data_IF_791486093314
#
_entry.id   IF_791486093314
#
_cell.length_a   1.000
_cell.length_b   1.000
_cell.length_c   1.000
_cell.angle_alpha   90.00
_cell.angle_beta   90.00
_cell.angle_gamma   90.00
#
_symmetry.space_group_name_H-M   'P 1'
#
loop_
_entity.id
_entity.type
_entity.pdbx_description
1 polymer ?
#
# COMPACT_ATOMS: atom_id res chain seq x y z
N UNK A 1 32.74 15.64 -32.49
CA UNK A 1 33.13 16.62 -31.76
C UNK A 1 32.15 17.55 -31.60
N UNK A 2 31.38 16.77 -29.85
CA UNK A 2 30.17 17.37 -29.66
C UNK A 2 30.58 18.62 -29.24
N UNK A 3 29.32 20.00 -29.43
CA UNK A 3 29.82 20.97 -29.14
C UNK A 3 28.37 20.88 -27.60
N UNK A 4 29.05 20.90 -26.42
CA UNK A 4 28.04 21.50 -25.61
C UNK A 4 27.41 22.26 -25.61
N UNK A 5 26.03 22.50 -25.45
CA UNK A 5 25.03 23.14 -25.69
C UNK A 5 25.43 23.77 -24.28
N UNK A 6 25.48 25.41 -24.19
CA UNK A 6 25.86 26.45 -22.84
C UNK A 6 24.85 26.92 -22.27
N UNK A 7 23.93 26.44 -23.08
CA UNK A 7 22.26 26.63 -22.09
C UNK A 7 21.55 25.47 -21.14
N UNK A 8 22.44 24.51 -20.76
CA UNK A 8 22.13 23.55 -20.11
C UNK A 8 22.50 23.69 -18.69
N UNK A 9 21.60 23.89 -17.45
CA UNK A 9 21.89 24.31 -16.43
C UNK A 9 22.30 23.08 -15.69
N UNK A 10 23.17 23.55 -14.46
CA UNK A 10 24.16 22.38 -13.80
C UNK A 10 23.14 21.61 -13.46
N UNK A 11 23.31 19.99 -13.25
CA UNK A 11 23.06 19.00 -12.58
C UNK A 11 22.44 19.70 -11.43
N UNK A 12 23.79 20.16 -10.44
CA UNK A 12 23.46 20.92 -9.17
C UNK A 12 21.61 21.84 -8.94
N UNK A 13 21.73 22.61 -10.37
CA UNK A 13 20.88 23.43 -10.12
C UNK A 13 19.09 22.85 -10.42
N UNK A 14 19.29 21.58 -11.21
CA UNK A 14 18.09 20.81 -11.26
C UNK A 14 17.85 19.87 -10.42
N UNK A 15 18.51 19.49 -9.01
CA UNK A 15 18.46 18.53 -8.52
C UNK A 15 17.98 19.57 -6.82
N UNK A 16 18.33 21.12 -7.17
CA UNK A 16 17.76 22.30 -6.02
C UNK A 16 16.47 22.31 -6.41
N UNK A 17 15.88 22.51 -7.57
CA UNK A 17 15.13 22.79 -8.19
C UNK A 17 13.81 21.51 -7.60
N UNK A 18 13.84 20.22 -8.11
CA UNK A 18 13.53 19.29 -7.37
C UNK A 18 12.90 19.12 -5.87
N UNK A 19 14.32 19.70 -5.29
CA UNK A 19 14.76 19.29 -3.80
C UNK A 19 12.80 20.52 -3.49
N UNK A 20 13.42 21.85 -3.82
CA UNK A 20 12.13 23.01 -3.65
C UNK A 20 11.19 22.71 -3.76
N UNK A 21 11.02 21.44 -4.97
CA UNK A 21 9.61 21.35 -5.92
C UNK A 21 8.79 20.06 -4.11
N UNK A 22 9.55 19.36 -3.70
CA UNK A 22 9.46 18.13 -3.14
C UNK A 22 9.32 18.58 -1.44
N UNK A 23 9.91 20.11 -0.80
CA UNK A 23 9.86 20.73 0.18
C UNK A 23 8.56 22.11 -0.14
N UNK A 24 7.95 22.51 -1.35
CA UNK A 24 6.76 23.27 -1.24
C UNK A 24 5.76 22.43 0.06
N UNK A 25 5.08 23.27 0.64
CA UNK A 25 4.02 23.55 1.67
C UNK A 25 2.83 22.55 0.70
N UNK A 26 2.54 21.62 1.37
CA UNK A 26 1.54 20.23 0.48
C UNK A 26 0.53 21.22 -0.31
N UNK A 27 0.47 21.76 -1.64
CA UNK A 27 -0.54 22.29 -2.61
C UNK A 27 -1.68 21.57 -2.06
N UNK A 28 -2.10 23.01 -0.74
CA UNK A 28 -4.09 23.38 -0.51
C UNK A 28 -4.75 21.95 -0.28
N UNK A 29 -4.06 21.20 1.17
CA UNK A 29 -4.96 19.73 0.95
C UNK A 29 -6.51 20.37 1.00
N UNK A 30 -6.92 20.04 -0.40
CA UNK A 30 -8.20 20.00 -0.87
C UNK A 30 -9.14 18.87 -0.13
N UNK A 31 -10.47 19.35 0.87
CA UNK A 31 -10.91 18.58 2.08
C UNK A 31 -10.90 16.76 1.28
N UNK A 32 -10.58 16.05 2.40
CA UNK A 32 -10.87 14.56 1.46
C UNK A 32 -12.25 14.29 1.14
N UNK A 33 -12.22 14.18 -0.10
CA UNK A 33 -14.02 13.66 -0.08
C UNK A 33 -14.03 12.26 0.41
N UNK A 34 -15.50 12.28 1.07
CA UNK A 34 -15.79 10.95 1.96
C UNK A 34 -15.78 9.95 0.87
N UNK A 35 -15.05 8.64 0.69
CA UNK A 35 -15.71 7.85 -0.48
C UNK A 35 -17.08 7.23 -0.29
N UNK A 36 -17.17 7.05 -1.44
CA UNK A 36 -19.11 7.05 -2.01
C UNK A 36 -19.94 8.23 -1.91
N UNK A 37 -19.27 9.00 -1.40
CA UNK A 37 -20.41 10.09 -1.09
C UNK A 37 -20.81 11.42 -2.30
N UNK A 38 -21.74 11.61 -2.48
CA UNK A 38 -22.44 12.23 -3.71
C UNK A 38 -21.68 14.00 -4.03
N UNK A 39 -20.60 14.47 -3.00
CA UNK A 39 -19.87 15.14 -3.31
C UNK A 39 -18.44 14.31 -4.10
N UNK A 40 -18.42 13.56 -3.45
CA UNK A 40 -17.18 12.55 -4.96
C UNK A 40 -17.96 11.96 -6.01
N UNK A 41 -18.59 11.60 -5.98
CA UNK A 41 -19.75 11.11 -7.04
C UNK A 41 -19.92 12.90 -8.61
N UNK A 42 -20.01 14.02 -7.67
CA UNK A 42 -20.05 14.81 -8.28
C UNK A 42 -19.20 15.58 -8.93
N UNK A 43 -17.94 15.80 -7.79
CA UNK A 43 -15.81 15.56 -8.37
C UNK A 43 -15.35 14.90 -9.25
N UNK A 44 -15.81 13.96 -9.62
CA UNK A 44 -15.75 12.87 -10.67
C UNK A 44 -16.20 13.54 -11.73
N UNK A 45 -17.65 13.47 -11.47
CA UNK A 45 -18.53 13.77 -12.75
C UNK A 45 -18.11 15.57 -13.94
N UNK A 46 -17.47 16.13 -12.56
CA UNK A 46 -16.77 17.51 -12.85
C UNK A 46 -15.48 17.48 -13.73
N UNK A 47 -14.50 16.32 -13.18
CA UNK A 47 -13.35 16.16 -13.85
C UNK A 47 -13.88 15.36 -15.06
N UNK A 48 -14.68 14.57 -15.15
CA UNK A 48 -14.53 14.11 -16.38
C UNK A 48 -15.23 15.03 -17.78
N UNK A 49 -16.38 16.11 -16.98
CA UNK A 49 -16.62 17.29 -17.66
C UNK A 49 -15.40 17.88 -18.46
N UNK A 50 -14.50 18.51 -17.23
CA UNK A 50 -13.55 19.01 -17.29
C UNK A 50 -12.34 18.54 -18.38
N UNK A 51 -12.18 17.10 -18.28
CA UNK A 51 -11.28 16.12 -18.94
C UNK A 51 -11.74 16.34 -20.39
N UNK A 52 -12.88 16.68 -21.05
CA UNK A 52 -13.91 16.24 -22.01
C UNK A 52 -13.51 17.76 -22.95
N UNK A 53 -13.50 18.47 -22.12
CA UNK A 53 -13.30 20.13 -22.71
C UNK A 53 -11.84 20.29 -22.59
N UNK A 54 -10.75 20.06 -22.02
CA UNK A 54 -9.47 20.21 -22.08
C UNK A 54 -8.64 18.92 -23.09
N UNK A 55 -9.60 17.82 -23.57
CA UNK A 55 -9.20 17.12 -24.71
C UNK A 55 -9.38 17.38 -25.92
N UNK A 56 -10.29 18.47 -26.03
CA UNK A 56 -10.80 18.72 -27.60
C UNK A 56 -9.79 19.07 -28.51
N UNK A 57 -8.96 19.45 -28.19
CA UNK A 57 -7.33 19.42 -28.63
C UNK A 57 -6.77 18.24 -29.82
N UNK A 58 -7.64 16.85 -28.78
CA UNK A 58 -7.16 15.81 -29.95
C UNK A 58 -7.62 16.29 -31.62
N UNK A 59 -8.81 17.11 -31.49
CA UNK A 59 -9.17 17.22 -32.80
C UNK A 59 -7.81 18.12 -33.70
N UNK A 60 -7.17 18.68 -33.08
CA UNK A 60 -5.91 19.53 -34.06
C UNK A 60 -4.96 18.36 -34.72
N UNK A 61 -5.10 16.97 -34.72
CA UNK A 61 -4.12 16.04 -35.20
C UNK A 61 -4.58 15.22 -36.57
N UNK A 62 -5.21 15.91 -37.23
CA UNK A 62 -6.01 15.33 -38.64
C UNK A 62 -5.26 14.25 -39.07
N UNK A 63 -4.07 13.44 -39.05
CA UNK A 63 -3.27 13.25 -39.62
C UNK A 63 -3.42 11.45 -38.69
N UNK A 64 -3.57 11.69 -37.26
CA UNK A 64 -3.60 10.77 -36.67
C UNK A 64 -5.58 9.70 -36.56
N UNK A 65 -6.11 10.35 -37.30
CA UNK A 65 -7.41 9.75 -38.02
C UNK A 65 -7.47 8.94 -39.27
N UNK A 66 -7.77 7.64 -38.25
CA UNK A 66 -8.10 6.50 -39.21
C UNK A 66 -9.59 6.10 -39.93
N UNK A 67 -10.42 6.42 -39.17
CA UNK A 67 -11.74 6.55 -39.15
C UNK A 67 -12.39 8.05 -38.57
N UNK A 68 -13.87 8.13 -39.31
CA UNK A 68 -14.46 9.21 -38.11
C UNK A 68 -14.62 8.99 -36.69
N UNK A 69 -14.11 7.72 -36.24
CA UNK A 69 -14.42 7.40 -34.89
C UNK A 69 -13.24 6.88 -34.21
N UNK A 70 -12.40 6.34 -35.18
CA UNK A 70 -10.92 5.82 -34.61
C UNK A 70 -9.88 6.91 -34.88
N UNK A 71 -9.00 7.08 -34.27
CA UNK A 71 -7.86 7.68 -33.95
C UNK A 71 -6.18 6.56 -34.04
N UNK A 72 -5.69 6.83 -34.74
CA UNK A 72 -4.31 5.93 -34.25
C UNK A 72 -3.59 6.99 -33.06
N UNK A 73 -3.56 5.71 -32.12
CA UNK A 73 -2.96 5.42 -31.11
C UNK A 73 -1.26 5.43 -31.61
N UNK A 74 -0.54 5.10 -29.83
CA UNK A 74 0.67 4.85 -30.07
C UNK A 74 0.88 2.87 -29.88
N UNK A 75 0.04 2.35 -29.87
CA UNK A 75 -0.34 0.67 -29.65
C UNK A 75 -0.90 0.46 -30.73
N UNK A 76 -1.64 0.82 -31.53
CA UNK A 76 -2.33 0.67 -32.74
C UNK A 76 -1.62 1.15 -34.16
N UNK A 77 -0.59 2.09 -34.00
CA UNK A 77 0.58 2.40 -35.07
C UNK A 77 1.51 0.98 -34.92
N UNK A 78 1.92 0.55 -33.46
CA UNK A 78 3.08 -0.37 -33.70
C UNK A 78 2.25 -1.66 -34.02
N UNK A 79 0.79 -1.99 -33.35
CA UNK A 79 0.58 -3.21 -34.09
C UNK A 79 0.45 -3.22 -35.92
N UNK A 80 0.09 -2.24 -36.62
CA UNK A 80 0.14 -1.89 -37.35
C UNK A 80 1.03 -1.77 -38.57
N UNK A 81 2.58 -1.58 -37.82
CA UNK A 81 3.58 -1.49 -38.29
C UNK A 81 4.02 -3.37 -38.21
N UNK A 82 3.66 -3.85 -37.24
CA UNK A 82 4.06 -5.57 -37.09
C UNK A 82 3.17 -6.17 -37.68
N UNK A 83 1.87 -5.64 -38.51
CA UNK A 83 1.38 -6.03 -39.39
C UNK A 83 0.76 -5.98 -40.85
N UNK A 84 1.74 -5.08 -41.22
CA UNK A 84 2.35 -4.24 -42.31
C UNK A 84 1.21 -3.83 -42.85
N UNK A 85 0.04 -3.28 -41.77
CA UNK A 85 -0.81 -2.24 -42.27
C UNK A 85 -0.38 -0.69 -42.80
N UNK A 86 0.72 -0.45 -42.02
CA UNK A 86 1.54 0.42 -42.09
C UNK A 86 3.12 0.43 -42.83
N UNK A 87 3.24 1.24 -43.72
CA UNK A 87 4.41 1.06 -43.85
C UNK A 87 5.86 1.93 -42.62
N UNK A 88 7.08 1.43 -42.92
CA UNK A 88 7.96 2.19 -41.52
C UNK A 88 7.87 3.35 -41.77
N UNK A 89 7.83 4.36 -42.76
CA UNK A 89 7.68 5.72 -43.22
C UNK A 89 6.97 6.39 -42.64
N UNK A 90 5.39 5.73 -42.69
CA UNK A 90 4.24 6.14 -42.32
C UNK A 90 4.35 6.20 -40.99
N UNK A 91 4.77 4.99 -40.13
CA UNK A 91 4.94 4.84 -38.69
C UNK A 91 6.46 5.76 -38.33
N UNK A 92 7.14 6.10 -38.98
CA UNK A 92 7.84 7.14 -38.35
C UNK A 92 7.77 8.43 -38.35
N UNK A 93 6.36 8.78 -38.90
CA UNK A 93 5.23 10.06 -39.21
C UNK A 93 4.73 10.12 -37.88
N UNK A 94 3.70 9.09 -37.52
CA UNK A 94 2.77 9.18 -37.42
C UNK A 94 3.05 8.91 -35.40
N UNK A 95 4.03 8.47 -35.75
CA UNK A 95 4.11 7.70 -34.26
C UNK A 95 4.86 9.13 -32.73
N UNK A 96 5.65 10.17 -33.48
CA UNK A 96 5.80 10.78 -32.43
C UNK A 96 4.27 11.98 -32.49
N UNK A 97 3.58 12.44 -32.87
CA UNK A 97 2.29 12.94 -33.09
C UNK A 97 1.45 12.15 -32.01
N UNK A 98 1.10 10.92 -32.12
CA UNK A 98 0.35 9.72 -31.41
C UNK A 98 0.88 9.84 -29.96
N UNK A 99 2.39 9.99 -29.89
CA UNK A 99 3.11 10.08 -28.68
C UNK A 99 2.67 11.14 -28.21
N UNK A 100 2.75 12.18 -28.58
CA UNK A 100 2.81 13.94 -27.95
C UNK A 100 0.98 14.25 -27.39
N UNK A 101 -0.25 13.15 -28.54
CA UNK A 101 -0.99 13.57 -28.20
C UNK A 101 -1.28 12.89 -26.68
N UNK A 102 -1.03 11.85 -26.68
CA UNK A 102 -1.84 10.81 -25.39
C UNK A 102 -1.01 11.38 -24.17
N UNK A 103 0.44 11.83 -24.40
CA UNK A 103 1.14 12.06 -23.35
C UNK A 103 -0.05 13.40 -22.70
N UNK A 104 -0.23 14.60 -23.32
CA UNK A 104 -0.78 15.41 -23.02
C UNK A 104 -2.53 14.91 -22.58
N UNK A 105 -2.94 14.04 -23.15
CA UNK A 105 -4.44 13.29 -22.76
C UNK A 105 -4.03 12.91 -20.95
N UNK A 106 -2.62 12.06 -20.90
CA UNK A 106 -2.48 11.33 -19.80
C UNK A 106 -2.02 12.83 -18.77
N UNK A 107 -1.15 13.51 -19.06
CA UNK A 107 -1.25 14.81 -18.05
C UNK A 107 -2.51 15.79 -17.96
N UNK A 108 -3.67 15.73 -18.81
CA UNK A 108 -4.83 16.13 -18.21
C UNK A 108 -5.16 15.31 -17.19
N UNK A 109 -5.74 14.17 -17.50
CA UNK A 109 -5.85 13.03 -16.48
C UNK A 109 -5.20 13.17 -14.76
N UNK A 110 -3.79 13.81 -15.18
CA UNK A 110 -3.24 12.83 -13.58
C UNK A 110 -3.77 14.66 -13.34
N UNK A 111 -3.53 15.64 -13.90
CA UNK A 111 -3.77 16.82 -13.22
C UNK A 111 -5.27 16.69 -12.63
N UNK A 112 -6.29 16.29 -13.32
CA UNK A 112 -7.90 16.35 -12.75
C UNK A 112 -7.96 15.13 -11.77
N UNK A 113 -6.67 14.45 -11.33
CA UNK A 113 -7.32 13.07 -10.78
C UNK A 113 -7.66 12.25 -11.01
N UNK A 114 -8.27 11.95 -12.46
CA UNK A 114 -10.11 11.35 -12.68
C UNK A 114 -9.95 9.99 -11.68
N UNK A 115 -9.00 8.84 -12.33
CA UNK A 115 -8.83 7.46 -11.59
C UNK A 115 -9.06 7.67 -10.36
N UNK A 116 -8.26 8.92 -8.88
CA UNK A 116 -8.56 8.84 -7.96
C UNK A 116 -9.87 9.30 -7.29
N UNK A 117 -10.84 10.32 -8.20
CA UNK A 117 -12.11 10.33 -8.32
C UNK A 117 -13.12 9.83 -8.76
N UNK A 118 -12.62 8.77 -9.32
CA UNK A 118 -13.43 7.50 -9.50
C UNK A 118 -13.52 6.21 -8.06
N UNK A 119 -12.43 6.18 -8.10
CA UNK A 119 -12.19 4.71 -6.91
C UNK A 119 -12.86 5.61 -5.87
N UNK A 120 -12.89 6.92 -5.32
CA UNK A 120 -13.36 7.62 -4.47
C UNK A 120 -14.99 7.90 -4.29
N UNK A 121 -15.54 8.01 -5.81
CA UNK A 121 -16.56 8.19 -6.00
C UNK A 121 -17.53 6.74 -6.30
N UNK A 122 -16.97 5.83 -6.53
CA UNK A 122 -17.74 4.19 -6.45
C UNK A 122 -16.79 3.40 -5.21
N UNK A 123 -15.94 3.71 -4.21
CA UNK A 123 -15.38 3.14 -3.27
C UNK A 123 -16.64 1.95 -2.64
N UNK A 124 -18.12 2.08 -2.99
CA UNK A 124 -18.82 0.96 -2.60
C UNK A 124 -19.30 0.02 -3.32
N UNK A 125 -19.17 0.22 -4.79
CA UNK A 125 -19.30 -0.52 -6.46
C UNK A 125 -18.30 -1.27 -6.18
N UNK A 126 -17.14 -1.88 -5.51
CA UNK A 126 -16.05 -2.44 -5.44
C UNK A 126 -15.06 -2.92 -4.10
N UNK A 127 -16.44 -3.53 -3.48
CA UNK A 127 -15.62 -3.59 -1.94
C UNK A 127 -14.87 -4.53 -1.93
N UNK A 128 -13.48 -4.02 -1.74
CA UNK A 128 -12.29 -4.51 -1.41
C UNK A 128 -12.71 -5.90 -0.53
N UNK A 129 -13.00 -6.90 -0.65
CA UNK A 129 -13.45 -7.57 0.32
C UNK A 129 -12.09 -7.79 1.45
N UNK A 130 -12.21 -6.75 2.43
CA UNK A 130 -11.46 -6.94 3.70
C UNK A 130 -11.99 -8.47 4.16
N UNK A 131 -10.59 -9.64 3.65
CA UNK A 131 -10.77 -10.66 4.01
C UNK A 131 -9.54 -10.65 5.46
N UNK A 132 -10.38 -10.91 6.63
CA UNK A 132 -10.28 -10.72 8.10
C UNK A 132 -8.18 -11.09 7.67
N UNK A 133 -7.05 -10.34 8.56
CA UNK A 133 -5.83 -10.65 8.32
C UNK A 133 -5.67 -11.38 8.96
N UNK A 134 -5.04 -12.71 8.03
CA UNK A 134 -4.46 -13.56 8.94
C UNK A 134 -4.16 -13.78 10.24
N UNK A 135 -3.53 -12.82 10.76
CA UNK A 135 -2.44 -12.55 11.56
C UNK A 135 -3.46 -12.63 12.87
N UNK A 136 -4.51 -11.94 12.87
CA UNK A 136 -5.26 -11.67 14.13
C UNK A 136 -6.27 -13.48 14.03
N UNK A 137 -6.38 -13.71 13.55
CA UNK A 137 -7.39 -15.05 13.57
C UNK A 137 -5.69 -16.05 14.16
N UNK A 138 -4.75 -15.81 13.81
CA UNK A 138 -3.35 -16.58 14.56
C UNK A 138 -3.01 -16.30 15.74
N UNK A 139 -3.18 -15.12 15.98
CA UNK A 139 -3.09 -14.37 17.56
C UNK A 139 -4.50 -14.80 18.64
N UNK A 140 -5.84 -15.11 17.99
CA UNK A 140 -6.74 -15.25 18.97
C UNK A 140 -6.60 -17.20 19.07
N UNK A 141 -6.06 -17.54 18.49
CA UNK A 141 -5.82 -19.14 18.10
C UNK A 141 -4.95 -19.57 19.44
N UNK A 142 -3.63 -18.54 19.57
CA UNK A 142 -2.25 -18.79 20.34
C UNK A 142 -3.47 -17.82 21.63
N UNK A 143 -3.84 -17.15 21.84
CA UNK A 143 -4.28 -16.98 23.62
C UNK A 143 -5.64 -17.50 24.14
N UNK A 144 -6.45 -18.40 23.54
CA UNK A 144 -7.06 -19.41 23.75
C UNK A 144 -6.37 -20.38 23.81
N UNK A 145 -5.26 -20.97 23.41
CA UNK A 145 -4.12 -22.05 23.89
C UNK A 145 -3.41 -21.64 25.05
N UNK A 146 -3.22 -20.36 25.46
CA UNK A 146 -2.45 -20.02 26.47
C UNK A 146 -3.52 -19.95 27.57
N UNK A 147 -4.93 -19.58 27.42
CA UNK A 147 -5.93 -19.44 28.73
C UNK A 147 -5.81 -20.63 28.92
N UNK A 148 -6.31 -21.63 28.36
CA UNK A 148 -6.32 -23.14 28.33
C UNK A 148 -5.62 -24.15 29.30
N UNK A 149 -3.88 -23.44 28.87
CA UNK A 149 -2.48 -23.78 29.93
C UNK A 149 -2.72 -23.31 30.98
N UNK A 150 -2.92 -21.82 31.45
CA UNK A 150 -3.59 -21.34 32.48
C UNK A 150 -4.61 -21.42 33.60
N UNK A 151 -5.57 -21.90 32.68
CA UNK A 151 -6.46 -22.79 33.16
C UNK A 151 -6.15 -24.23 33.88
N UNK A 152 -5.35 -24.80 33.12
CA UNK A 152 -4.75 -26.09 33.16
C UNK A 152 -4.16 -26.17 34.59
N UNK A 153 -3.05 -25.00 34.57
CA UNK A 153 -2.13 -25.24 35.76
C UNK A 153 -3.00 -24.91 37.34
N UNK A 154 -4.10 -23.71 37.39
CA UNK A 154 -4.79 -23.32 38.06
C UNK A 154 -5.63 -24.67 38.40
N UNK A 155 -6.14 -25.47 37.95
CA UNK A 155 -6.87 -27.12 38.25
C UNK A 155 -5.95 -27.80 39.14
N UNK A 156 -4.65 -27.70 38.54
CA UNK A 156 -3.73 -28.75 39.25
C UNK A 156 -2.84 -28.35 40.52
N UNK A 157 -3.05 -27.02 40.87
CA UNK A 157 -2.16 -26.23 41.55
C UNK A 157 -2.01 -27.22 43.07
N UNK A 158 -0.52 -26.85 43.40
CA UNK A 158 -0.21 -27.38 44.87
C UNK A 158 -0.36 -29.15 44.96
N UNK A 159 -0.87 -29.73 43.72
CA UNK A 159 -0.89 -30.98 43.98
C UNK A 159 0.21 -32.00 42.97
N UNK A 160 0.31 -33.46 42.92
CA UNK A 160 1.30 -33.74 41.50
C UNK A 160 0.41 -34.25 40.58
N UNK A 161 0.61 -33.87 39.65
CA UNK A 161 -0.20 -34.23 38.20
C UNK A 161 -0.43 -36.20 38.61
N UNK A 162 -1.62 -36.25 37.71
CA UNK A 162 -1.59 -38.03 37.57
C UNK A 162 -0.96 -38.20 36.03
N UNK A 163 -1.04 -39.18 35.62
CA UNK A 163 -0.46 -39.86 34.11
C UNK A 163 -1.16 -38.92 33.05
N UNK A 164 -2.61 -38.83 33.26
CA UNK A 164 -3.69 -38.47 32.55
C UNK A 164 -3.51 -37.29 32.19
N UNK A 165 -3.16 -36.25 33.44
CA UNK A 165 -3.17 -35.14 33.46
C UNK A 165 -1.67 -34.67 32.92
N UNK A 166 -0.55 -35.60 33.08
CA UNK A 166 0.87 -34.70 32.16
C UNK A 166 0.34 -35.11 30.86
N UNK A 167 -0.43 -36.77 30.22
CA UNK A 167 -1.09 -36.74 28.77
C UNK A 167 -1.38 -35.40 28.58
N UNK A 168 -2.19 -34.65 29.07
CA UNK A 168 -3.14 -34.16 29.13
C UNK A 168 -2.28 -32.22 28.80
N UNK A 169 -1.49 -32.28 29.54
CA UNK A 169 -0.84 -30.83 29.78
C UNK A 169 0.66 -30.81 28.41
N UNK A 170 0.65 -31.98 28.15
CA UNK A 170 1.79 -32.01 27.17
C UNK A 170 0.78 -31.83 25.58
N UNK A 171 -0.50 -32.47 25.67
CA UNK A 171 -1.23 -31.42 24.50
C UNK A 171 -1.15 -30.44 24.49
N UNK A 172 -2.05 -29.40 25.29
CA UNK A 172 -1.67 -28.41 25.50
C UNK A 172 -0.37 -27.39 25.26
N UNK A 173 -0.11 -28.14 25.45
CA UNK A 173 1.59 -27.57 25.25
C UNK A 173 1.97 -27.61 23.68
N UNK A 174 1.80 -28.96 23.24
CA UNK A 174 2.08 -28.83 21.99
C UNK A 174 1.08 -27.94 20.91
N UNK A 175 0.07 -28.18 21.36
CA UNK A 175 -1.20 -27.01 21.01
C UNK A 175 -0.62 -25.27 21.01
N UNK A 176 -0.51 -25.02 22.21
CA UNK A 176 0.25 -23.71 22.51
C UNK A 176 1.50 -23.23 21.67
N UNK A 177 2.46 -24.56 21.28
CA UNK A 177 3.52 -24.09 20.84
C UNK A 177 3.03 -23.96 19.44
N UNK A 178 2.29 -24.50 18.32
CA UNK A 178 1.83 -24.11 17.32
C UNK A 178 1.20 -23.36 17.25
N UNK A 179 0.01 -23.13 17.80
CA UNK A 179 -0.72 -21.59 17.76
C UNK A 179 0.43 -20.63 17.47
N UNK A 180 1.30 -20.14 18.50
CA UNK A 180 2.88 -19.26 18.40
C UNK A 180 3.44 -19.39 16.79
N UNK A 181 3.68 -20.37 16.63
CA UNK A 181 4.24 -20.77 15.36
C UNK A 181 3.57 -20.08 13.99
N UNK A 182 2.25 -20.53 14.24
CA UNK A 182 1.55 -20.18 13.45
C UNK A 182 1.65 -18.45 13.70
N UNK A 183 1.33 -17.73 14.74
CA UNK A 183 1.42 -16.40 14.79
C UNK A 183 2.57 -15.96 13.73
N UNK A 184 3.43 -16.48 14.08
CA UNK A 184 5.24 -16.24 13.32
C UNK A 184 5.30 -16.24 12.00
N UNK A 185 4.47 -17.04 11.68
CA UNK A 185 4.02 -17.56 9.87
C UNK A 185 3.14 -16.28 9.25
N UNK A 186 2.35 -16.07 9.95
CA UNK A 186 1.21 -15.39 9.42
C UNK A 186 1.92 -13.99 8.91
N UNK A 187 1.72 -13.60 7.85
CA UNK A 187 2.08 -12.16 7.41
C UNK A 187 0.91 -11.41 6.89
N UNK A 188 1.29 -10.14 8.25
CA UNK A 188 -0.01 -9.13 8.73
C UNK A 188 -0.13 -8.29 7.13
N UNK A 189 -1.39 -8.41 6.77
CA UNK A 189 -1.73 -7.82 5.45
C UNK A 189 -2.43 -6.37 5.51
N UNK A 190 -2.72 -5.66 6.62
CA UNK A 190 -3.45 -4.58 7.02
C UNK A 190 -2.64 -3.82 8.13
N UNK A 191 -3.22 -2.50 8.05
CA UNK A 191 -2.34 -1.63 8.93
C UNK A 191 -2.49 -2.34 10.49
N UNK A 192 -4.27 -2.63 10.71
CA UNK A 192 -4.65 -3.56 12.43
C UNK A 192 -4.11 -4.70 12.62
N UNK A 193 -3.56 -5.53 11.27
CA UNK A 193 -2.82 -7.01 11.61
C UNK A 193 -1.18 -6.24 11.88
N UNK A 194 -0.49 -5.40 11.67
CA UNK A 194 0.85 -5.00 11.80
C UNK A 194 0.89 -4.84 12.89
N UNK A 195 -0.11 -3.82 13.63
CA UNK A 195 -0.37 -3.26 15.08
C UNK A 195 -1.22 -4.50 16.34
N UNK A 196 -1.42 -5.23 15.62
CA UNK A 196 -2.17 -6.41 17.16
C UNK A 196 -0.76 -7.45 16.90
N UNK A 197 0.00 -7.56 15.66
CA UNK A 197 1.56 -8.20 15.93
C UNK A 197 2.31 -7.87 16.96
N UNK A 198 2.48 -6.66 16.86
CA UNK A 198 3.63 -5.91 17.33
C UNK A 198 2.87 -6.01 19.05
N UNK A 199 1.95 -5.76 19.64
CA UNK A 199 1.36 -5.89 20.47
C UNK A 199 1.35 -7.38 20.92
N UNK A 200 1.51 -8.51 20.18
CA UNK A 200 1.35 -9.54 20.71
C UNK A 200 2.50 -10.21 20.93
N UNK A 201 3.90 -9.45 20.11
CA UNK A 201 5.49 -9.57 20.75
C UNK A 201 5.54 -9.15 21.64
N UNK A 202 5.07 -7.88 22.35
CA UNK A 202 5.48 -7.15 23.82
C UNK A 202 4.50 -8.40 24.67
N UNK A 203 3.46 -8.90 24.50
CA UNK A 203 3.33 -9.74 25.39
C UNK A 203 3.69 -11.21 25.54
N UNK A 204 4.51 -11.65 24.45
CA UNK A 204 5.20 -12.87 24.56
C UNK A 204 6.55 -12.79 25.37
N UNK A 205 6.95 -11.32 25.52
CA UNK A 205 8.00 -11.11 25.84
C UNK A 205 7.97 -10.66 27.55
N UNK A 206 6.80 -10.28 27.69
CA UNK A 206 6.29 -10.23 29.05
C UNK A 206 6.05 -11.20 29.74
N UNK A 207 5.01 -12.43 28.95
CA UNK A 207 5.23 -13.77 29.58
C UNK A 207 6.78 -14.19 29.92
N UNK A 208 7.54 -14.53 29.06
CA UNK A 208 9.20 -14.91 28.77
C UNK A 208 10.02 -14.20 29.88
N UNK A 209 10.28 -13.52 29.89
CA UNK A 209 11.20 -12.73 30.36
C UNK A 209 10.70 -11.65 31.98
N UNK A 210 9.09 -11.35 32.14
CA UNK A 210 8.75 -11.13 33.17
C UNK A 210 8.89 -9.29 33.02
N UNK A 211 9.00 -8.60 34.20
CA UNK A 211 9.01 -6.96 34.56
C UNK A 211 9.87 -6.59 33.64
N UNK A 212 11.00 -7.12 33.32
CA UNK A 212 12.51 -6.56 32.99
C UNK A 212 12.65 -7.14 31.19
N UNK A 213 11.62 -7.31 30.57
CA UNK A 213 11.41 -7.89 29.47
C UNK A 213 12.09 -6.78 28.51
N UNK A 214 11.91 -5.52 28.93
CA UNK A 214 12.47 -4.55 27.63
C UNK A 214 14.24 -4.52 27.76
N UNK A 215 14.74 -4.82 29.03
CA UNK A 215 15.88 -4.52 29.20
C UNK A 215 16.92 -5.72 28.44
N UNK A 216 15.65 -6.89 28.44
CA UNK A 216 16.44 -7.91 27.94
C UNK A 216 15.68 -8.50 26.61
N UNK A 217 15.01 -7.86 25.69
CA UNK A 217 14.52 -7.60 24.58
C UNK A 217 16.00 -6.97 23.81
N UNK A 218 16.28 -5.58 24.57
CA UNK A 218 17.33 -4.86 24.11
C UNK A 218 18.77 -5.65 23.82
N UNK A 219 18.83 -6.34 25.19
CA UNK A 219 20.27 -6.81 25.40
C UNK A 219 20.19 -8.33 24.30
N UNK A 220 19.23 -8.59 24.41
CA UNK A 220 19.07 -10.17 23.38
C UNK A 220 19.00 -10.20 21.76
N UNK A 221 18.42 -8.89 21.48
CA UNK A 221 17.95 -9.12 20.10
C UNK A 221 17.97 -7.89 19.19
N UNK A 222 19.00 -6.69 19.47
CA UNK A 222 19.04 -5.55 18.64
C UNK A 222 18.51 -4.97 18.74
N UNK A 223 17.59 -4.23 20.18
CA UNK A 223 16.14 -3.96 20.08
C UNK A 223 15.94 -2.71 19.58
N UNK A 224 16.72 -1.76 18.76
CA UNK A 224 15.98 -0.46 18.54
C UNK A 224 15.04 -0.89 17.38
N UNK A 225 15.36 -1.63 16.56
CA UNK A 225 14.06 -2.00 15.37
C UNK A 225 12.34 -1.98 16.33
N UNK A 226 12.74 -3.34 17.17
CA UNK A 226 11.46 -3.76 17.70
C UNK A 226 10.56 -2.37 18.77
N UNK A 227 11.75 -1.66 19.15
CA UNK A 227 11.17 -0.48 20.05
C UNK A 227 10.65 0.58 19.20
N UNK A 228 11.30 0.60 18.00
CA UNK A 228 10.86 1.35 16.94
C UNK A 228 9.56 0.96 16.15
N UNK A 229 9.36 -0.21 15.97
CA UNK A 229 8.16 -0.85 15.65
C UNK A 229 7.22 -0.21 16.68
N UNK A 230 7.52 -0.45 17.92
CA UNK A 230 6.33 -0.17 18.62
C UNK A 230 5.84 1.28 19.33
N UNK A 231 7.06 1.95 19.17
CA UNK A 231 6.36 3.41 19.07
C UNK A 231 5.93 3.48 18.06
N UNK A 232 6.23 3.12 16.59
CA UNK A 232 5.19 3.90 15.45
C UNK A 232 3.85 2.99 15.49
N UNK A 233 3.32 2.37 16.25
CA UNK A 233 2.09 1.52 16.53
C UNK A 233 1.45 1.79 17.63
N UNK A 234 2.11 2.56 18.94
CA UNK A 234 1.32 3.17 19.68
C UNK A 234 1.03 4.64 19.98
N UNK A 235 -0.14 5.15 19.59
CA UNK A 235 0.11 6.85 20.18
C UNK A 235 -0.10 7.10 21.13
N UNK A 236 0.05 6.54 21.77
CA UNK A 236 -0.01 7.10 23.13
C UNK A 236 1.72 7.51 23.56
N UNK A 237 2.59 6.17 22.90
CA UNK A 237 3.82 6.31 23.10
C UNK A 237 4.63 7.60 22.54
N UNK A 238 3.96 8.35 21.26
CA UNK A 238 4.90 9.40 21.00
C UNK A 238 5.08 10.64 21.96
N UNK A 239 4.56 10.55 23.06
CA UNK A 239 4.50 11.85 24.04
C UNK A 239 5.76 12.00 24.77
N UNK A 240 7.09 11.11 24.77
CA UNK A 240 8.11 10.29 25.43
C UNK A 240 8.89 9.76 25.10
N UNK A 241 9.35 10.61 23.94
CA UNK A 241 10.59 10.55 23.59
C UNK A 241 11.28 12.03 23.22
#
# INVERSE_FOLDING_TARGET
MFRRNSGRHALKDRAAGLRASLSAPDRSAVPLLAPGSDEAKAAWLAACHEHTIRTQFANEYPELKRTPLEWWTFDSISKALETGELSPAECARLYPLATERELRMAEIEHELNTAGLFALAYADEYPVKTAPDPVLSAIDASRRAEAAMTAFAASVEGRRLSDAEQAREAAIEREQRATRAAVWAAVPTTAEGRAALARYVVLQAELTFGADWRAKVQEEFCGDYLLALLAAVDPNNQAQV
#
